data_IF_173870650768
#
_entry.id   IF_173870650768
#
_cell.length_a   1.000
_cell.length_b   1.000
_cell.length_c   1.000
_cell.angle_alpha   90.00
_cell.angle_beta   90.00
_cell.angle_gamma   90.00
#
_symmetry.space_group_name_H-M   'P 1'
#
loop_
_entity.id
_entity.type
_entity.pdbx_description
1 polymer ?
#
# COMPACT_ATOMS: atom_id res chain seq x y z
N UNK A 1 -13.81 -11.26 -19.27
CA UNK A 1 -12.83 -11.17 -20.25
C UNK A 1 -11.38 -10.61 -19.82
N UNK A 2 -11.45 -9.35 -18.99
CA UNK A 2 -10.86 -8.30 -17.91
C UNK A 2 -10.12 -9.15 -17.37
N UNK A 3 -10.31 -10.41 -16.90
CA UNK A 3 -9.42 -11.14 -15.55
C UNK A 3 -8.84 -11.73 -16.18
N UNK A 4 -8.68 -12.18 -18.03
CA UNK A 4 -7.65 -12.62 -18.59
C UNK A 4 -6.35 -11.64 -18.51
N UNK A 5 -6.31 -10.08 -17.98
CA UNK A 5 -5.22 -9.24 -17.92
C UNK A 5 -4.61 -8.90 -16.74
N UNK A 6 -5.45 -9.98 -15.87
CA UNK A 6 -4.65 -9.53 -14.34
C UNK A 6 -3.51 -10.79 -14.79
N UNK A 7 -3.52 -12.12 -15.79
CA UNK A 7 -2.62 -13.24 -15.82
C UNK A 7 -0.98 -12.66 -16.08
N UNK A 8 -0.84 -11.35 -17.22
CA UNK A 8 -0.29 -10.54 -17.88
C UNK A 8 0.43 -9.21 -16.87
N UNK A 9 -0.14 -9.25 -15.53
CA UNK A 9 0.44 -8.17 -15.18
C UNK A 9 0.50 -8.61 -13.64
N UNK A 10 2.05 -8.96 -13.28
CA UNK A 10 2.23 -8.60 -11.83
C UNK A 10 2.31 -8.04 -11.16
N UNK A 11 1.70 -6.92 -11.69
CA UNK A 11 1.69 -5.54 -10.38
C UNK A 11 0.41 -5.96 -9.30
N UNK A 12 -0.68 -6.68 -10.19
CA UNK A 12 -1.82 -6.33 -9.72
C UNK A 12 -1.66 -7.87 -8.76
N UNK A 13 -1.05 -8.80 -8.86
CA UNK A 13 -0.81 -10.23 -7.76
C UNK A 13 0.14 -9.00 -6.60
N UNK A 14 1.51 -8.54 -7.07
CA UNK A 14 1.92 -8.13 -6.21
C UNK A 14 0.93 -7.18 -4.73
N UNK A 15 0.27 -6.66 -5.68
CA UNK A 15 -0.14 -5.82 -4.71
C UNK A 15 -1.66 -6.13 -4.35
N UNK A 16 -2.13 -7.31 -4.26
CA UNK A 16 -2.92 -8.35 -3.77
C UNK A 16 -1.95 -9.27 -2.32
N UNK A 17 -0.84 -9.65 -2.61
CA UNK A 17 0.03 -10.29 -2.03
C UNK A 17 0.65 -9.42 -0.87
N UNK A 18 0.78 -8.17 -1.10
CA UNK A 18 1.29 -6.87 -0.22
C UNK A 18 0.07 -6.59 1.15
N UNK A 19 -1.30 -6.33 0.26
CA UNK A 19 -2.34 -6.70 0.88
C UNK A 19 -2.51 -7.60 1.90
N UNK A 20 -2.19 -8.66 1.79
CA UNK A 20 -2.20 -10.32 2.35
C UNK A 20 -1.31 -10.41 3.15
N UNK A 21 -0.13 -9.77 3.05
CA UNK A 21 0.71 -9.66 3.96
C UNK A 21 0.80 -9.22 4.97
N UNK A 22 -0.08 -7.56 4.86
CA UNK A 22 -0.07 -6.79 5.87
C UNK A 22 -1.42 -6.34 6.09
N UNK A 23 -2.19 -7.74 6.24
CA UNK A 23 -3.80 -7.78 6.97
C UNK A 23 -4.16 -7.61 7.63
N UNK A 24 -3.10 -7.19 8.59
CA UNK A 24 -3.32 -7.07 10.51
C UNK A 24 -3.50 -5.53 10.97
N UNK A 25 -2.77 -5.11 9.19
CA UNK A 25 -2.34 -3.27 9.43
C UNK A 25 -3.58 -3.09 8.97
N UNK A 26 -3.70 -3.50 7.78
CA UNK A 26 -5.44 -3.18 6.70
C UNK A 26 -6.50 -3.24 7.32
N UNK A 27 -6.50 -4.44 7.98
CA UNK A 27 -7.81 -4.35 8.75
C UNK A 27 -8.09 -3.94 10.39
N UNK A 28 -6.98 -3.44 10.82
CA UNK A 28 -6.86 -2.24 11.21
C UNK A 28 -7.34 -1.09 11.21
N UNK A 29 -7.10 -0.44 9.59
CA UNK A 29 -6.96 0.66 8.87
C UNK A 29 -8.73 0.62 8.61
N UNK A 30 -9.25 0.01 8.03
CA UNK A 30 -10.22 -0.50 7.55
C UNK A 30 -11.53 -0.69 9.13
N UNK A 31 -11.02 -1.18 9.72
CA UNK A 31 -11.83 -0.87 11.08
C UNK A 31 -12.04 0.20 12.07
N UNK A 32 -10.90 0.96 11.68
CA UNK A 32 -10.82 2.36 12.32
C UNK A 32 -11.78 3.54 11.23
N UNK A 33 -11.67 3.03 9.94
CA UNK A 33 -12.49 3.95 9.13
C UNK A 33 -13.93 3.85 9.26
N UNK A 34 -14.28 1.90 9.49
CA UNK A 34 -16.24 2.04 10.09
C UNK A 34 -16.30 2.31 11.20
N UNK A 35 -15.53 2.08 12.42
CA UNK A 35 -15.97 3.35 13.66
C UNK A 35 -16.21 4.56 13.48
N UNK A 36 -15.08 5.26 12.97
CA UNK A 36 -15.29 6.72 12.44
C UNK A 36 -16.96 7.11 11.52
N UNK A 37 -17.01 5.63 10.50
CA UNK A 37 -18.22 6.62 9.95
C UNK A 37 -19.32 6.03 10.52
N UNK A 38 -19.40 5.07 11.31
CA UNK A 38 -20.49 5.20 12.39
C UNK A 38 -20.52 6.45 13.41
N UNK A 39 -19.93 6.68 14.35
CA UNK A 39 -19.67 7.74 14.75
C UNK A 39 -20.06 8.66 14.35
N UNK A 40 -19.47 9.53 13.53
CA UNK A 40 -19.64 11.04 12.79
C UNK A 40 -21.41 10.53 12.06
N UNK A 41 -21.69 9.38 11.17
CA UNK A 41 -22.93 9.35 10.86
C UNK A 41 -23.61 9.69 11.73
N UNK A 42 -23.49 9.14 13.16
CA UNK A 42 -24.46 9.13 13.57
C UNK A 42 -24.90 10.48 14.72
N UNK A 43 -23.59 11.27 14.87
CA UNK A 43 -23.46 12.62 15.54
C UNK A 43 -23.73 13.44 14.15
N UNK A 44 -23.83 13.62 12.55
CA UNK A 44 -24.44 14.35 11.94
C UNK A 44 -26.07 14.12 11.63
N UNK A 45 -26.35 12.60 11.72
CA UNK A 45 -28.14 12.32 11.68
C UNK A 45 -28.96 13.04 13.10
N UNK A 46 -27.69 13.41 14.03
CA UNK A 46 -28.66 13.80 15.85
C UNK A 46 -28.61 15.17 15.46
N UNK A 47 -27.43 16.05 14.58
CA UNK A 47 -27.26 17.30 14.84
C UNK A 47 -28.07 17.84 13.78
N UNK A 48 -28.22 17.66 12.71
CA UNK A 48 -28.64 17.70 11.07
C UNK A 48 -29.73 17.43 10.69
N UNK A 49 -29.96 15.94 11.29
CA UNK A 49 -31.35 15.55 10.80
C UNK A 49 -32.66 15.83 11.40
N UNK A 50 -32.74 16.63 12.05
CA UNK A 50 -34.28 17.59 12.14
C UNK A 50 -34.17 18.48 11.54
N UNK A 51 -33.38 19.19 11.29
CA UNK A 51 -33.22 20.21 10.31
C UNK A 51 -33.16 20.15 8.78
N UNK A 52 -32.75 18.82 8.64
CA UNK A 52 -32.80 18.69 7.19
C UNK A 52 -33.01 17.25 7.12
N UNK A 53 -34.42 16.79 7.30
CA UNK A 53 -34.81 15.29 7.13
C UNK A 53 -34.66 14.67 5.83
N UNK A 54 -35.02 15.10 4.49
CA UNK A 54 -34.62 14.91 3.70
C UNK A 54 -33.32 14.24 2.99
N UNK A 55 -31.89 14.81 3.58
CA UNK A 55 -31.05 14.93 3.48
C UNK A 55 -30.29 13.93 4.52
N UNK A 56 -30.78 13.74 5.93
CA UNK A 56 -29.84 13.10 7.13
C UNK A 56 -31.32 12.41 7.53
N UNK A 57 -32.51 11.35 6.73
CA UNK A 57 -33.12 11.04 7.27
C UNK A 57 -32.99 9.79 7.76
N UNK A 58 -31.51 8.90 8.07
CA UNK A 58 -31.63 7.99 8.59
C UNK A 58 -30.37 7.75 8.82
N UNK A 59 -29.36 6.99 9.77
CA UNK A 59 -28.25 7.04 9.98
C UNK A 59 -27.20 6.19 8.76
N UNK A 60 -27.78 5.15 8.39
CA UNK A 60 -27.14 4.93 6.55
C UNK A 60 -27.27 5.93 5.58
N UNK A 61 -28.59 7.16 5.70
CA UNK A 61 -28.21 7.72 4.73
C UNK A 61 -27.07 8.91 5.22
N UNK A 62 -26.85 9.01 6.33
CA UNK A 62 -25.48 10.34 7.05
C UNK A 62 -24.14 8.97 6.72
N UNK A 63 -24.04 7.62 6.69
CA UNK A 63 -22.84 7.08 6.42
C UNK A 63 -22.48 7.06 4.94
N UNK A 64 -23.55 7.28 4.01
CA UNK A 64 -23.51 7.18 2.59
C UNK A 64 -22.96 9.07 2.50
N UNK A 65 -23.22 9.92 2.99
CA UNK A 65 -22.66 10.83 2.92
C UNK A 65 -21.56 10.68 3.83
N UNK A 66 -20.92 10.32 5.06
CA UNK A 66 -19.62 10.29 5.59
C UNK A 66 -18.48 9.66 4.13
N UNK A 67 -19.33 8.60 3.67
CA UNK A 67 -18.17 7.37 2.45
C UNK A 67 -17.73 8.88 1.54
N UNK A 68 -19.21 9.46 1.05
CA UNK A 68 -18.56 10.81 -0.10
C UNK A 68 -17.59 11.95 0.90
N UNK A 69 -17.58 11.62 1.65
CA UNK A 69 -16.96 12.97 2.12
C UNK A 69 -15.38 12.36 1.99
N UNK A 70 -15.24 11.38 2.53
CA UNK A 70 -14.24 11.07 2.29
C UNK A 70 -13.31 10.58 1.52
N UNK A 71 -14.13 10.29 0.32
CA UNK A 71 -13.46 9.87 -0.93
C UNK A 71 -13.28 11.24 -1.49
N UNK A 72 -14.14 12.17 -1.72
CA UNK A 72 -14.25 13.25 -2.37
C UNK A 72 -13.41 14.31 -1.83
N UNK A 73 -13.16 14.10 -0.70
CA UNK A 73 -12.48 15.26 0.59
C UNK A 73 -13.43 16.50 0.63
N UNK A 74 -14.82 16.80 0.38
CA UNK A 74 -15.40 17.32 0.11
C UNK A 74 -16.87 16.88 0.55
N UNK A 75 -17.37 17.07 1.44
CA UNK A 75 -19.23 17.00 1.50
C UNK A 75 -19.94 17.57 0.45
N UNK A 76 -20.93 16.86 -0.12
CA UNK A 76 -21.83 17.28 -1.13
C UNK A 76 -23.38 17.83 -0.33
N UNK A 77 -23.19 17.93 0.86
CA UNK A 77 -24.09 18.94 1.56
C UNK A 77 -23.70 19.83 2.44
N UNK A 78 -23.88 20.82 2.82
CA UNK A 78 -23.54 21.84 3.77
C UNK A 78 -24.39 21.88 4.83
N UNK A 79 -23.72 21.89 5.93
CA UNK A 79 -24.37 21.95 7.41
C UNK A 79 -25.27 23.17 7.36
N UNK A 80 -26.66 23.17 8.09
CA UNK A 80 -27.26 24.52 8.37
C UNK A 80 -27.62 24.89 9.61
N UNK A 81 -27.01 24.16 10.74
CA UNK A 81 -26.50 24.44 12.21
C UNK A 81 -24.85 24.61 12.29
N UNK A 82 -24.53 25.34 13.23
CA UNK A 82 -23.38 25.96 13.78
C UNK A 82 -22.69 24.61 14.03
N UNK A 83 -23.52 23.96 15.22
CA UNK A 83 -22.73 22.46 15.65
C UNK A 83 -22.18 21.25 14.37
N UNK A 84 -23.05 21.41 13.48
CA UNK A 84 -23.32 21.01 11.92
C UNK A 84 -21.69 21.17 11.31
N UNK A 85 -21.56 22.76 11.40
CA UNK A 85 -20.43 23.21 10.62
C UNK A 85 -19.53 22.62 10.91
N UNK A 86 -18.92 22.89 12.55
CA UNK A 86 -17.91 22.46 12.92
C UNK A 86 -17.81 20.62 12.99
N UNK A 87 -18.47 19.94 13.21
CA UNK A 87 -18.33 18.64 13.09
C UNK A 87 -18.47 18.46 11.11
N UNK A 88 -18.90 18.92 10.72
CA UNK A 88 -18.52 18.71 9.11
C UNK A 88 -16.89 19.11 8.85
N UNK A 89 -16.19 19.96 9.29
CA UNK A 89 -14.88 20.89 9.26
C UNK A 89 -13.76 19.21 10.08
N UNK A 90 -14.20 19.11 11.23
CA UNK A 90 -14.00 17.92 12.02
C UNK A 90 -13.71 16.62 10.85
N UNK A 91 -14.81 16.31 10.66
CA UNK A 91 -14.89 15.09 9.40
C UNK A 91 -14.13 15.06 8.44
N UNK A 92 -14.16 16.50 7.89
CA UNK A 92 -12.93 17.00 6.51
C UNK A 92 -12.05 16.30 7.07
N UNK A 93 -11.03 17.05 8.02
CA UNK A 93 -9.62 16.44 8.59
C UNK A 93 -9.48 15.25 8.60
N UNK A 94 -10.04 14.64 9.27
CA UNK A 94 -10.57 13.43 10.12
C UNK A 94 -10.51 12.45 8.06
N UNK A 95 -10.99 12.64 7.51
CA UNK A 95 -11.33 11.94 6.25
C UNK A 95 -9.97 12.02 5.39
N UNK A 96 -9.54 12.68 5.62
CA UNK A 96 -7.98 13.09 4.75
C UNK A 96 -6.66 12.29 5.58
N UNK A 97 -7.08 12.48 6.88
CA UNK A 97 -6.18 11.59 8.36
C UNK A 97 -6.84 10.21 7.65
N UNK A 98 -7.65 9.36 7.46
CA UNK A 98 -7.91 8.02 6.96
C UNK A 98 -7.60 7.94 5.45
N UNK A 99 -7.96 8.87 4.86
CA UNK A 99 -7.04 8.14 3.50
C UNK A 99 -5.58 8.03 3.69
N UNK A 100 -5.42 8.92 4.20
CA UNK A 100 -3.70 9.33 3.94
C UNK A 100 -2.81 7.68 5.04
N UNK A 101 -3.71 6.98 6.05
CA UNK A 101 -3.21 6.07 6.54
C UNK A 101 -3.83 4.37 5.72
N UNK A 102 -4.84 4.24 4.89
CA UNK A 102 -4.93 3.62 4.16
C UNK A 102 -4.15 3.43 3.08
N UNK A 103 -4.10 4.57 2.78
CA UNK A 103 -2.92 4.60 1.41
C UNK A 103 -1.22 4.57 1.63
N UNK A 104 -1.44 4.60 2.33
CA UNK A 104 0.08 4.16 3.89
C UNK A 104 0.24 3.24 3.85
N UNK A 105 -0.41 2.00 4.23
CA UNK A 105 -0.71 1.35 4.93
C UNK A 105 -0.68 0.19 3.40
N UNK A 106 -0.71 0.33 1.85
CA UNK A 106 -1.06 -0.26 1.07
C UNK A 106 0.79 0.37 0.46
N UNK A 107 1.10 1.51 0.36
CA UNK A 107 2.17 2.02 -0.04
C UNK A 107 3.23 0.81 0.81
N UNK A 108 2.94 1.21 2.15
CA UNK A 108 4.18 0.40 2.18
C UNK A 108 4.58 -1.07 2.17
N UNK A 109 2.99 -1.86 2.59
CA UNK A 109 3.29 -2.94 2.16
C UNK A 109 3.65 -3.76 0.37
N UNK A 110 3.22 -2.80 0.04
CA UNK A 110 3.72 -3.02 -1.42
C UNK A 110 5.65 -3.14 -1.40
N UNK A 111 5.77 -1.34 -0.81
CA UNK A 111 7.31 -1.33 -1.05
C UNK A 111 7.99 -2.83 -0.61
N UNK A 112 7.68 -3.21 1.09
CA UNK A 112 8.28 -4.41 1.82
C UNK A 112 8.03 -5.48 1.04
N UNK A 113 7.19 -5.77 -0.11
CA UNK A 113 6.91 -7.14 -0.75
C UNK A 113 8.02 -7.06 -1.94
N UNK A 114 8.08 -6.12 -2.65
CA UNK A 114 9.57 -5.63 -3.52
C UNK A 114 11.25 -5.98 -2.83
N UNK A 115 11.08 -5.19 -1.34
CA UNK A 115 12.40 -5.27 -0.99
C UNK A 115 12.96 -6.35 -0.69
N UNK A 116 11.62 -7.50 0.00
CA UNK A 116 11.64 -8.82 0.05
C UNK A 116 12.05 -9.12 -1.42
N UNK A 117 11.32 -9.53 -2.34
CA UNK A 117 11.81 -10.28 -3.62
C UNK A 117 13.16 -9.79 -3.55
N UNK A 118 13.83 -8.42 -3.50
CA UNK A 118 15.12 -8.05 -4.02
C UNK A 118 16.06 -8.62 -3.14
N UNK A 119 15.67 -8.79 -1.57
CA UNK A 119 16.64 -9.57 -0.74
C UNK A 119 16.51 -11.20 -0.89
N UNK A 120 15.56 -11.56 -1.55
CA UNK A 120 15.85 -12.75 -1.54
C UNK A 120 16.81 -13.34 -3.20
N UNK A 121 16.42 -12.15 -3.50
CA UNK A 121 17.76 -12.59 -5.76
C UNK A 121 18.82 -12.40 -4.73
N UNK A 122 18.82 -11.14 -4.06
CA UNK A 122 20.09 -10.88 -3.86
C UNK A 122 20.80 -11.83 -3.09
N UNK A 123 20.41 -12.64 -2.53
CA UNK A 123 20.65 -13.75 -1.30
C UNK A 123 21.17 -14.92 -2.42
N UNK A 124 20.54 -14.97 -3.66
CA UNK A 124 21.02 -16.46 -4.37
C UNK A 124 22.16 -15.73 -5.28
N UNK A 125 21.97 -14.66 -5.60
CA UNK A 125 23.37 -14.17 -6.39
C UNK A 125 24.68 -14.17 -5.48
N UNK A 126 24.65 -13.63 -4.00
CA UNK A 126 25.55 -13.95 -3.16
C UNK A 126 26.16 -15.39 -3.21
N UNK A 127 25.24 -16.33 -2.75
CA UNK A 127 25.31 -18.09 -3.06
C UNK A 127 26.02 -17.86 -3.86
N UNK A 128 25.60 -17.77 -5.46
CA UNK A 128 26.03 -18.11 -6.73
C UNK A 128 27.77 -17.42 -7.03
N UNK A 129 28.01 -16.42 -6.70
CA UNK A 129 29.19 -15.45 -6.88
C UNK A 129 30.15 -16.24 -5.51
N UNK A 130 29.65 -17.30 -4.43
CA UNK A 130 30.64 -17.22 -3.80
C UNK A 130 31.99 -17.90 -3.73
N UNK A 131 31.86 -18.78 -4.54
CA UNK A 131 33.10 -19.48 -5.39
C UNK A 131 33.67 -18.94 -6.67
N UNK A 132 33.30 -17.62 -7.17
CA UNK A 132 34.12 -16.68 -7.97
C UNK A 132 33.91 -16.63 -9.44
N UNK A 133 33.12 -18.50 -9.80
CA UNK A 133 32.97 -18.74 -11.31
C UNK A 133 31.31 -19.10 -11.26
N UNK A 134 30.59 -18.21 -12.16
CA UNK A 134 29.13 -18.51 -12.61
C UNK A 134 29.43 -19.75 -13.41
N UNK A 135 28.49 -20.78 -13.26
CA UNK A 135 28.35 -22.11 -14.33
C UNK A 135 27.27 -21.81 -15.08
N UNK A 136 26.90 -22.53 -16.19
CA UNK A 136 25.75 -22.17 -17.14
C UNK A 136 24.50 -22.89 -16.34
N UNK A 137 24.74 -23.96 -15.21
CA UNK A 137 23.20 -24.19 -14.39
C UNK A 137 23.41 -23.16 -13.45
N UNK A 138 23.89 -22.37 -12.76
CA UNK A 138 23.91 -20.97 -11.77
C UNK A 138 23.22 -20.17 -12.39
N UNK A 139 23.58 -19.94 -13.76
CA UNK A 139 22.91 -18.77 -14.79
C UNK A 139 21.49 -19.12 -15.27
N UNK A 140 21.49 -20.51 -15.45
CA UNK A 140 19.91 -20.66 -15.63
C UNK A 140 19.07 -20.71 -14.60
N UNK A 141 19.43 -21.08 -13.06
CA UNK A 141 18.84 -21.01 -11.99
C UNK A 141 18.32 -19.37 -11.68
N UNK A 142 19.56 -18.46 -11.90
CA UNK A 142 18.95 -17.08 -11.41
C UNK A 142 17.94 -16.88 -12.75
N UNK A 143 18.11 -16.74 -13.77
CA UNK A 143 16.86 -16.76 -14.36
C UNK A 143 15.80 -17.27 -14.66
N UNK A 144 15.73 -18.60 -13.80
CA UNK A 144 14.45 -19.07 -13.04
C UNK A 144 13.92 -18.15 -12.10
N UNK A 145 14.83 -18.30 -11.36
CA UNK A 145 14.27 -17.10 -10.15
C UNK A 145 14.07 -15.53 -10.05
N UNK A 146 14.49 -15.11 -11.12
CA UNK A 146 13.98 -13.54 -12.09
C UNK A 146 12.40 -13.80 -12.04
N UNK A 147 12.35 -15.25 -13.11
CA UNK A 147 11.19 -14.90 -13.65
C UNK A 147 9.50 -15.36 -12.49
N UNK A 148 10.76 -16.10 -11.49
CA UNK A 148 9.56 -16.74 -10.49
C UNK A 148 9.28 -15.31 -9.76
N UNK A 149 10.04 -14.31 -9.14
CA UNK A 149 10.67 -13.20 -8.50
C UNK A 149 9.70 -12.25 -9.26
N UNK A 150 9.35 -12.36 -10.45
CA UNK A 150 8.42 -10.99 -11.60
C UNK A 150 9.74 -10.21 -11.28
N UNK A 151 10.82 -10.11 -11.57
CA UNK A 151 11.40 -8.87 -11.74
C UNK A 151 12.06 -8.42 -12.78
N UNK A 152 12.31 -7.27 -13.22
CA UNK A 152 12.73 -6.95 -14.92
C UNK A 152 14.05 -6.67 -14.65
N UNK A 153 14.51 -6.78 -15.89
CA UNK A 153 16.22 -7.09 -16.41
C UNK A 153 16.72 -5.84 -15.32
N UNK A 154 16.50 -4.76 -15.86
CA UNK A 154 16.69 -3.61 -15.46
C UNK A 154 16.79 -4.06 -13.40
N UNK A 155 16.26 -4.12 -12.71
CA UNK A 155 16.00 -4.58 -11.48
C UNK A 155 17.14 -5.24 -11.06
N UNK A 156 17.76 -6.79 -11.73
CA UNK A 156 18.30 -7.87 -11.75
C UNK A 156 20.04 -6.92 -12.23
N UNK A 157 19.72 -6.48 -12.93
CA UNK A 157 21.47 -5.35 -13.55
C UNK A 157 21.65 -4.79 -12.56
N UNK A 158 21.12 -3.61 -11.76
CA UNK A 158 20.98 -2.81 -10.75
C UNK A 158 21.55 -3.42 -9.05
N UNK A 159 20.60 -5.22 -9.49
CA UNK A 159 21.57 -5.60 -7.94
C UNK A 159 22.85 -5.87 -8.47
N UNK A 160 22.82 -6.58 -9.80
CA UNK A 160 24.69 -7.17 -9.43
C UNK A 160 25.65 -6.20 -9.68
N UNK A 161 25.22 -5.09 -10.71
CA UNK A 161 26.00 -3.51 -10.07
C UNK A 161 26.05 -3.47 -9.11
N UNK A 162 25.83 -3.19 -7.95
CA UNK A 162 25.73 -2.77 -6.56
C UNK A 162 26.60 -4.09 -5.86
N UNK A 163 26.20 -5.40 -6.15
CA UNK A 163 27.04 -6.31 -5.36
C UNK A 163 28.62 -6.27 -5.99
N UNK A 164 28.89 -6.17 -7.10
CA UNK A 164 30.34 -5.94 -7.81
C UNK A 164 30.70 -4.65 -6.81
N UNK A 165 30.19 -3.50 -6.81
CA UNK A 165 30.90 -2.44 -5.85
C UNK A 165 31.30 -2.40 -4.63
N UNK A 166 30.23 -3.37 -4.21
CA UNK A 166 30.76 -4.13 -2.62
C UNK A 166 31.56 -5.00 -2.78
N UNK A 167 31.86 -5.54 -3.44
CA UNK A 167 33.42 -6.67 -3.52
C UNK A 167 34.61 -5.85 -3.82
N UNK A 168 33.97 -4.62 -4.88
CA UNK A 168 35.57 -3.79 -5.24
C UNK A 168 36.00 -3.04 -3.83
N UNK A 169 35.03 -2.58 -3.06
CA UNK A 169 34.99 -1.62 -1.65
C UNK A 169 35.74 -2.97 -0.75
N UNK A 170 34.94 -4.07 -0.48
CA UNK A 170 35.80 -4.85 0.49
C UNK A 170 37.17 -5.49 0.01
N UNK A 171 37.51 -5.39 -0.84
CA UNK A 171 38.59 -5.87 -1.94
C UNK A 171 39.78 -4.72 -1.49
N UNK A 172 39.30 -3.85 -1.74
CA UNK A 172 40.03 -2.31 -0.94
C UNK A 172 40.84 -2.23 -0.12
N UNK A 173 39.40 -2.49 1.35
CA UNK A 173 39.52 -2.58 2.47
C UNK A 173 40.47 -3.43 2.87
N UNK A 174 40.77 -4.50 2.19
CA UNK A 174 41.65 -5.96 2.50
C UNK A 174 42.91 -5.54 2.12
N UNK A 175 43.12 -4.68 1.51
CA UNK A 175 44.62 -4.32 0.81
C UNK A 175 44.97 -3.02 1.35
N UNK A 176 44.65 -2.29 1.97
CA UNK A 176 44.45 -1.07 2.68
C UNK A 176 44.96 -1.66 4.63
N UNK A 177 44.69 -2.85 5.13
CA UNK A 177 45.23 -3.42 6.60
C UNK A 177 46.42 -4.10 6.17
#
# INVERSE_FOLDING_TARGET
>A
RIFKLSRYNSAFEDMVAAVKAEKDSFSSAVFLLFISCLLFSSLIYIIEGHEQPEVFPSIPAAMHWFVITIISGWGNVDPVTFVGTILVILTQILSIALAAILTGVVATAYTAQVERRQALYEMEVRNVLSDGVVTEEEQAQLKIMQAKLGMSDEQVDAIKHQMEEEKHISEANKQAK
#
